data_IF_324300247603
#
_entry.id   IF_324300247603
#
_cell.length_a   1.000
_cell.length_b   1.000
_cell.length_c   1.000
_cell.angle_alpha   90.00
_cell.angle_beta   90.00
_cell.angle_gamma   90.00
#
_symmetry.space_group_name_H-M   'P 1'
#
loop_
_entity.id
_entity.type
_entity.pdbx_description
1 polymer ?
#
# COMPACT_ATOMS: atom_id res chain seq x y z
N UNK A 1 -29.13 10.52 33.49
CA UNK A 1 -27.38 10.31 32.83
C UNK A 1 -27.32 11.26 31.50
N UNK A 2 -25.81 11.92 32.20
CA UNK A 2 -25.80 13.29 31.36
C UNK A 2 -25.19 13.36 30.19
N UNK A 3 -26.13 14.07 29.04
CA UNK A 3 -26.08 13.88 27.16
C UNK A 3 -24.36 14.24 27.34
N UNK A 4 -23.32 15.37 28.07
CA UNK A 4 -22.21 15.27 27.97
C UNK A 4 -21.07 14.48 28.37
N UNK A 5 -21.79 13.33 29.02
CA UNK A 5 -20.79 12.12 29.61
C UNK A 5 -21.21 11.12 28.41
N UNK A 6 -22.49 10.83 28.02
CA UNK A 6 -22.76 9.90 27.07
C UNK A 6 -21.68 10.50 25.70
N UNK A 7 -21.68 11.34 25.19
CA UNK A 7 -20.89 12.07 24.12
C UNK A 7 -18.72 12.17 24.02
N UNK A 8 -19.18 12.30 25.50
CA UNK A 8 -17.27 12.07 25.44
C UNK A 8 -17.64 10.46 25.22
N UNK A 9 -17.92 9.68 25.89
CA UNK A 9 -18.03 8.00 26.04
C UNK A 9 -17.52 7.79 24.24
N UNK A 10 -18.93 8.06 23.44
CA UNK A 10 -18.94 7.93 22.46
C UNK A 10 -17.75 8.56 21.68
N UNK A 11 -17.19 8.87 21.64
CA UNK A 11 -16.03 9.85 20.49
C UNK A 11 -14.54 9.42 21.17
N UNK A 12 -14.84 8.89 21.88
CA UNK A 12 -13.54 8.07 23.26
C UNK A 12 -13.69 6.56 22.38
N UNK A 13 -14.79 5.86 22.34
CA UNK A 13 -14.70 4.43 21.41
C UNK A 13 -14.48 4.95 20.39
N UNK A 14 -14.77 5.62 19.53
CA UNK A 14 -14.77 6.15 17.84
C UNK A 14 -13.06 6.28 18.32
N UNK A 15 -12.34 7.18 18.99
CA UNK A 15 -11.12 7.38 18.64
C UNK A 15 -9.98 6.23 19.16
N UNK A 16 -10.87 5.12 20.23
CA UNK A 16 -9.98 3.39 20.02
C UNK A 16 -10.09 3.02 18.92
N UNK A 17 -11.45 2.89 18.09
CA UNK A 17 -11.67 1.36 17.34
C UNK A 17 -10.44 2.43 15.62
N UNK A 18 -10.49 3.49 15.77
CA UNK A 18 -9.73 4.33 14.57
C UNK A 18 -8.25 3.20 14.35
N UNK A 19 -7.98 3.62 16.07
CA UNK A 19 -6.31 2.86 16.00
C UNK A 19 -6.19 1.64 15.73
N UNK A 20 -7.39 0.35 15.69
CA UNK A 20 -6.76 -0.77 15.49
C UNK A 20 -7.29 -0.93 13.95
N UNK A 21 -7.77 -0.53 13.11
CA UNK A 21 -7.74 -0.31 11.58
C UNK A 21 -5.81 -0.10 10.61
N UNK A 22 -5.47 -1.72 10.63
CA UNK A 22 -4.02 -1.46 9.78
C UNK A 22 -4.33 -2.40 8.47
N UNK A 23 -4.12 -1.71 7.64
CA UNK A 23 -3.92 -2.64 6.31
C UNK A 23 -2.53 -2.71 6.50
N UNK A 24 -2.24 -3.96 6.03
CA UNK A 24 -0.87 -4.75 5.97
C UNK A 24 -0.08 -4.36 4.79
N UNK A 25 1.01 -3.28 5.52
CA UNK A 25 1.82 -3.39 4.46
C UNK A 25 2.73 -4.07 3.86
N UNK A 26 2.95 -3.86 2.76
CA UNK A 26 4.07 -5.23 2.44
C UNK A 26 5.79 -4.42 1.82
N UNK A 27 6.67 -4.19 2.53
CA UNK A 27 7.34 -3.02 2.36
C UNK A 27 8.67 -4.23 1.38
N UNK A 28 8.74 -5.31 1.48
CA UNK A 28 10.29 -6.27 0.86
C UNK A 28 9.30 -7.49 0.34
N UNK A 29 10.24 -7.85 -0.08
CA UNK A 29 10.33 -9.40 -1.33
C UNK A 29 9.71 -10.04 -0.30
N UNK A 30 8.62 -10.94 -0.67
CA UNK A 30 7.77 -11.65 -0.47
C UNK A 30 7.13 -11.74 0.91
N UNK A 31 7.13 -10.11 1.10
CA UNK A 31 6.15 -9.55 2.49
C UNK A 31 6.77 -9.88 3.60
N UNK A 32 6.05 -8.96 4.79
CA UNK A 32 7.10 -8.93 6.11
C UNK A 32 7.31 -10.13 6.88
N UNK A 33 6.57 -11.31 6.53
CA UNK A 33 7.70 -12.21 6.99
C UNK A 33 8.59 -12.80 6.06
N UNK A 34 8.97 -12.74 4.90
CA UNK A 34 9.24 -13.35 4.04
C UNK A 34 9.14 -14.43 2.95
N UNK A 35 7.57 -14.46 3.76
CA UNK A 35 7.19 -16.38 3.11
C UNK A 35 6.25 -16.11 1.95
N UNK A 36 6.15 -14.95 1.24
CA UNK A 36 4.85 -14.56 0.04
C UNK A 36 3.74 -14.59 0.18
N UNK A 37 3.38 -15.37 1.39
CA UNK A 37 1.88 -15.43 1.58
C UNK A 37 0.94 -14.29 2.03
N UNK A 38 -0.09 -13.46 1.92
CA UNK A 38 -0.98 -12.88 1.86
C UNK A 38 -2.02 -13.01 3.25
N UNK A 39 -2.03 -12.00 3.77
CA UNK A 39 -3.64 -12.66 4.97
C UNK A 39 -4.32 -11.70 5.12
N UNK A 40 -4.84 -10.70 4.15
CA UNK A 40 -6.03 -9.84 4.27
C UNK A 40 -6.84 -11.10 3.46
N UNK A 41 -8.10 -10.30 3.74
CA UNK A 41 -9.66 -11.08 3.44
C UNK A 41 -10.36 -9.93 2.35
N UNK A 42 -11.40 -9.93 1.58
CA UNK A 42 -12.32 -9.32 1.17
C UNK A 42 -11.79 -8.87 -0.46
N UNK A 43 -10.73 -9.40 -0.71
CA UNK A 43 -10.08 -9.73 -2.05
C UNK A 43 -10.90 -9.96 -2.93
N UNK A 44 -10.71 -10.01 -4.44
CA UNK A 44 -11.41 -10.69 -5.43
C UNK A 44 -11.04 -11.50 -5.33
N UNK A 45 -11.81 -12.84 -5.48
CA UNK A 45 -10.98 -13.96 -5.69
C UNK A 45 -10.74 -14.52 -7.47
N UNK A 46 -11.81 -14.14 -8.42
CA UNK A 46 -11.31 -13.74 -9.71
C UNK A 46 -11.52 -12.24 -9.98
N UNK A 47 -11.20 -12.04 -11.25
CA UNK A 47 -11.61 -10.64 -11.94
C UNK A 47 -12.47 -10.98 -12.90
N UNK A 48 -13.46 -10.28 -12.61
CA UNK A 48 -14.90 -9.37 -13.33
C UNK A 48 -13.70 -9.53 -14.92
N UNK A 49 -15.13 -9.92 -15.99
CA UNK A 49 -14.34 -10.22 -17.32
C UNK A 49 -14.12 -9.19 -18.18
N UNK A 50 -14.48 -8.16 -17.44
CA UNK A 50 -13.75 -6.64 -18.33
C UNK A 50 -13.19 -6.02 -17.83
N UNK A 51 -12.48 -6.96 -16.34
CA UNK A 51 -10.70 -6.74 -16.02
C UNK A 51 -11.70 -5.65 -15.01
N UNK A 52 -10.24 -5.28 -14.23
CA UNK A 52 -9.95 -4.41 -13.08
C UNK A 52 -10.08 -2.83 -13.65
N UNK A 53 -10.66 -2.03 -13.26
CA UNK A 53 -10.81 -0.53 -13.04
C UNK A 53 -9.11 -0.19 -12.81
N UNK A 54 -8.37 0.29 -13.94
CA UNK A 54 -7.37 1.61 -13.31
C UNK A 54 -7.51 2.31 -12.83
N UNK A 55 -6.35 2.46 -11.39
CA UNK A 55 -6.85 3.81 -10.96
C UNK A 55 -5.53 4.81 -11.34
N UNK A 56 -4.60 4.67 -11.61
CA UNK A 56 -3.37 4.69 -11.98
C UNK A 56 -2.83 3.95 -13.54
N UNK A 57 -1.80 4.90 -13.63
CA UNK A 57 -0.54 4.47 -14.28
C UNK A 57 0.69 5.44 -14.72
N UNK A 58 1.68 4.86 -14.54
CA UNK A 58 2.85 6.15 -14.67
C UNK A 58 4.62 5.17 -15.23
N UNK A 59 4.78 5.85 -16.22
CA UNK A 59 6.05 5.17 -17.07
C UNK A 59 7.28 5.11 -15.78
N UNK A 60 8.23 4.28 -16.28
CA UNK A 60 8.87 3.64 -15.18
C UNK A 60 10.21 3.23 -16.49
N UNK A 61 11.64 3.63 -15.95
CA UNK A 61 12.74 3.19 -16.30
C UNK A 61 12.75 1.70 -15.77
N UNK A 62 13.87 1.22 -17.01
CA UNK A 62 14.09 -0.23 -16.87
C UNK A 62 15.17 -0.61 -15.30
N UNK A 63 14.31 -2.11 -14.94
CA UNK A 63 14.85 -2.18 -13.46
C UNK A 63 14.50 -4.26 -13.21
N UNK A 64 15.42 -4.47 -12.15
CA UNK A 64 14.77 -5.51 -11.74
C UNK A 64 14.50 -5.97 -10.67
N UNK A 65 13.34 -4.81 -9.46
CA UNK A 65 12.97 -5.21 -8.67
C UNK A 65 11.68 -4.75 -8.75
N UNK A 66 11.00 -5.79 -7.66
CA UNK A 66 9.50 -5.61 -7.24
C UNK A 66 8.96 -4.59 -6.57
N UNK A 67 7.58 -3.99 -7.18
CA UNK A 67 7.42 -3.04 -6.63
C UNK A 67 7.26 -3.38 -4.88
N UNK A 68 7.16 -2.29 -4.12
CA UNK A 68 6.93 -2.83 -2.61
C UNK A 68 5.68 -1.88 -2.17
N UNK A 69 4.77 -1.89 -1.09
CA UNK A 69 3.36 -1.04 -0.75
C UNK A 69 3.29 -0.80 0.78
N UNK A 70 3.70 0.53 1.03
CA UNK A 70 4.06 0.60 2.09
C UNK A 70 3.35 2.60 3.04
N UNK A 71 3.05 2.54 4.17
CA UNK A 71 2.29 3.70 3.99
C UNK A 71 1.27 4.25 2.90
N UNK A 72 0.69 3.75 2.32
CA UNK A 72 0.17 4.27 1.48
C UNK A 72 0.51 4.49 0.20
N UNK A 73 1.87 3.93 -0.10
CA UNK A 73 2.64 4.74 -1.46
C UNK A 73 3.11 3.41 -1.83
N UNK A 74 3.54 3.75 -3.32
CA UNK A 74 4.22 2.02 -3.63
C UNK A 74 5.71 2.71 -4.33
N UNK A 75 6.07 1.68 -3.91
CA UNK A 75 7.89 2.19 -4.23
C UNK A 75 8.57 0.98 -5.11
N UNK A 76 9.63 1.65 -6.12
CA UNK A 76 10.28 0.92 -7.04
C UNK A 76 11.24 1.46 -7.10
N UNK A 77 12.43 0.11 -7.60
CA UNK A 77 13.41 0.93 -8.00
C UNK A 77 13.65 0.67 -9.63
N UNK A 78 14.05 1.66 -10.21
CA UNK A 78 13.86 1.81 -11.43
C UNK A 78 15.40 2.52 -12.02
N UNK A 79 15.74 2.46 -13.79
CA UNK A 79 17.77 2.85 -13.81
C UNK A 79 16.93 4.14 -14.62
N UNK A 80 17.46 5.53 -15.11
CA UNK A 80 18.11 6.46 -15.47
C UNK A 80 18.68 6.03 -16.19
N UNK A 81 18.41 6.16 -17.89
CA UNK A 81 19.27 5.55 -18.70
C UNK A 81 19.55 6.94 -19.48
N UNK A 82 21.16 7.54 -19.52
CA UNK A 82 21.39 8.64 -20.19
C UNK A 82 23.11 8.22 -20.79
N UNK A 83 22.93 8.12 -21.90
CA UNK A 83 24.57 7.86 -22.48
C UNK A 83 25.50 8.40 -22.03
N UNK A 84 26.84 8.40 -21.54
CA UNK A 84 27.11 7.12 -21.29
C UNK A 84 26.96 6.55 -20.21
N UNK A 85 26.00 7.22 -19.14
CA UNK A 85 25.61 6.57 -17.90
C UNK A 85 24.14 5.92 -17.78
N UNK A 86 24.70 5.57 -16.63
CA UNK A 86 22.89 4.85 -15.64
C UNK A 86 23.06 5.25 -14.52
N UNK A 87 21.84 5.74 -13.99
CA UNK A 87 21.73 6.04 -12.62
C UNK A 87 20.77 4.95 -12.03
N UNK A 88 20.79 4.11 -11.01
CA UNK A 88 19.34 4.04 -9.89
C UNK A 88 18.71 4.53 -9.53
N UNK A 89 17.68 4.58 -9.39
CA UNK A 89 16.99 5.78 -8.65
C UNK A 89 15.90 5.06 -7.50
N UNK A 90 15.62 5.21 -6.68
CA UNK A 90 14.23 4.79 -5.70
C UNK A 90 13.37 5.42 -6.26
N UNK A 91 12.15 5.49 -6.83
CA UNK A 91 10.53 6.08 -7.03
C UNK A 91 9.56 5.69 -6.15
N UNK A 92 8.81 6.83 -5.44
CA UNK A 92 7.83 6.65 -4.87
C UNK A 92 6.40 7.14 -5.40
N UNK A 93 5.20 6.53 -5.55
CA UNK A 93 4.26 6.73 -5.72
C UNK A 93 3.42 6.79 -4.68
N UNK A 94 2.17 7.73 -4.87
CA UNK A 94 0.26 7.75 -4.46
C UNK A 94 -0.44 7.24 -5.06
#
# INVERSE_FOLDING_TARGET
MNRRTALQKVAALALMLCLTVRAADWPQWRGPNRDGVWSETGILKTFPAEGLKIRWRVPVGPGWSSPVVAGGHVYLTDMRLEKPRAWERIRCFK
#
